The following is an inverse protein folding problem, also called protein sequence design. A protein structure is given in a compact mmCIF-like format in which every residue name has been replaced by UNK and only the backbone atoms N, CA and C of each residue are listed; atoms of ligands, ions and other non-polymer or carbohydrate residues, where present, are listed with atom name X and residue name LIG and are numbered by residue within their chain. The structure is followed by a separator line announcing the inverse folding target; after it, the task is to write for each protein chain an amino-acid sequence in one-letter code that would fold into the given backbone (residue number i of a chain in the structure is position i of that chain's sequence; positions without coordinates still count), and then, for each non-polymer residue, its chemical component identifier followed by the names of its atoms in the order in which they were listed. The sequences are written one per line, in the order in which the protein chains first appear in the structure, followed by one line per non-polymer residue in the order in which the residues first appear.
data_IF_151211768752
#
_entry.id   IF_151211768752
#
_cell.length_a   1.000
_cell.length_b   1.000
_cell.length_c   1.000
_cell.angle_alpha   90.00
_cell.angle_beta   90.00
_cell.angle_gamma   90.00
#
_symmetry.space_group_name_H-M   'P 1'
#
loop_
_entity.id
_entity.type
_entity.pdbx_description
1 polymer ?
#
# COMPACT_ATOMS: atom_id res chain seq x y z
N UNK A 1 -24.20 15.10 17.28
CA UNK A 1 -25.02 14.40 18.21
C UNK A 1 -24.47 13.59 18.94
N UNK A 2 -25.13 13.69 20.32
CA UNK A 2 -24.43 13.36 21.85
C UNK A 2 -25.39 12.09 21.62
N UNK A 3 -25.03 11.14 21.90
CA UNK A 3 -25.81 9.80 21.55
C UNK A 3 -24.79 9.53 23.61
N UNK A 4 -25.69 9.80 24.40
CA UNK A 4 -25.38 9.31 26.09
C UNK A 4 -25.45 8.09 26.56
N UNK A 5 -26.38 7.15 25.50
CA UNK A 5 -26.82 5.43 26.02
C UNK A 5 -27.51 4.66 24.98
N UNK A 6 -27.35 3.78 24.74
CA UNK A 6 -28.11 2.74 23.87
C UNK A 6 -29.87 2.38 24.50
N UNK A 7 -30.25 1.82 23.60
CA UNK A 7 -31.44 1.49 23.95
C UNK A 7 -31.05 0.16 25.36
N UNK A 8 -30.47 -0.41 25.78
CA UNK A 8 -29.87 -1.18 27.00
C UNK A 8 -29.57 -0.25 28.22
N UNK A 9 -29.07 0.98 28.25
CA UNK A 9 -28.80 1.73 28.78
C UNK A 9 -27.13 1.59 29.08
N UNK A 10 -26.66 1.02 28.54
CA UNK A 10 -24.99 1.23 27.84
C UNK A 10 -24.54 2.61 27.46
N UNK A 11 -23.29 3.45 28.56
CA UNK A 11 -22.73 4.34 27.52
C UNK A 11 -22.69 4.15 26.16
N UNK A 12 -22.64 4.74 25.28
CA UNK A 12 -22.69 5.43 24.02
C UNK A 12 -21.45 6.45 23.82
N UNK A 13 -20.12 5.88 23.26
CA UNK A 13 -19.20 7.32 23.40
C UNK A 13 -19.23 7.50 22.08
N UNK A 14 -19.82 8.81 21.35
CA UNK A 14 -19.56 9.80 20.56
C UNK A 14 -17.81 10.39 20.44
N UNK A 15 -17.47 10.72 19.64
CA UNK A 15 -16.06 11.25 18.88
C UNK A 15 -16.25 12.56 17.83
N UNK A 16 -15.88 13.31 17.82
CA UNK A 16 -15.56 13.79 16.96
C UNK A 16 -14.20 14.49 16.40
N UNK A 17 -13.81 15.25 15.87
CA UNK A 17 -12.76 15.75 15.37
C UNK A 17 -13.32 17.09 14.49
N UNK A 18 -12.38 18.13 14.78
CA UNK A 18 -12.33 19.89 14.58
C UNK A 18 -11.41 19.54 13.54
N UNK A 19 -11.10 20.17 11.98
CA UNK A 19 -9.46 20.40 11.52
C UNK A 19 -9.72 21.70 10.92
N UNK A 20 -8.95 21.81 11.03
CA UNK A 20 -7.96 23.21 9.77
C UNK A 20 -7.31 23.06 8.94
N UNK A 21 -6.74 23.41 8.42
CA UNK A 21 -6.05 23.07 6.63
C UNK A 21 -5.66 24.22 5.87
N UNK A 22 -4.40 24.30 5.33
CA UNK A 22 -4.03 24.95 4.41
C UNK A 22 -3.19 24.41 3.64
N UNK A 23 -3.30 24.95 1.97
CA UNK A 23 -2.46 24.14 1.43
C UNK A 23 -2.02 24.90 0.04
N UNK A 24 -0.74 25.59 0.29
CA UNK A 24 0.05 26.38 -0.97
C UNK A 24 0.58 25.54 -2.19
N UNK A 25 0.38 25.94 -3.02
CA UNK A 25 0.59 25.59 -4.75
C UNK A 25 1.59 26.29 -4.98
N UNK A 26 2.94 26.53 -5.72
CA UNK A 26 3.61 27.23 -6.42
C UNK A 26 4.19 26.74 -7.52
N UNK A 27 4.62 27.52 -8.40
CA UNK A 27 5.67 27.29 -9.80
C UNK A 27 6.32 28.85 -9.74
N UNK A 28 7.60 28.27 -8.52
CA UNK A 28 8.89 29.08 -7.96
C UNK A 28 9.36 29.70 -9.31
N UNK A 29 9.70 28.77 -9.87
CA UNK A 29 10.84 29.14 -11.30
C UNK A 29 9.85 28.52 -12.74
N UNK A 30 10.39 28.41 -13.76
CA UNK A 30 10.05 27.62 -15.34
C UNK A 30 10.44 26.26 -14.82
N UNK A 31 10.69 25.97 -14.13
CA UNK A 31 11.76 24.21 -13.75
C UNK A 31 11.06 24.07 -12.55
N UNK A 32 11.39 24.62 -11.24
CA UNK A 32 10.95 24.18 -9.90
C UNK A 32 9.30 24.48 -9.77
N UNK A 33 8.80 23.27 -8.93
CA UNK A 33 7.75 23.37 -8.63
C UNK A 33 7.30 22.83 -7.09
N UNK A 34 6.78 23.24 -6.48
CA UNK A 34 6.58 23.45 -4.79
C UNK A 34 5.44 23.26 -3.85
N UNK A 35 4.91 22.73 -3.30
CA UNK A 35 3.74 22.49 -2.53
C UNK A 35 4.53 22.46 -0.59
N UNK A 36 3.23 23.44 0.08
CA UNK A 36 3.19 23.27 1.50
C UNK A 36 2.08 23.37 1.68
N UNK A 37 1.56 22.15 3.27
CA UNK A 37 0.47 22.29 3.30
C UNK A 37 0.45 21.85 4.78
N UNK A 38 -0.52 22.41 6.01
CA UNK A 38 -0.39 21.96 7.01
C UNK A 38 -1.92 21.76 7.02
N UNK A 39 -2.41 20.76 8.34
CA UNK A 39 -3.16 20.82 8.80
C UNK A 39 -3.59 20.40 10.73
N UNK A 40 -4.46 20.89 11.03
CA UNK A 40 -4.32 21.01 12.59
C UNK A 40 -5.90 20.34 12.61
N UNK A 41 -5.74 19.02 13.74
CA UNK A 41 -6.94 18.24 14.38
C UNK A 41 -6.80 18.37 15.71
N UNK A 42 -8.31 18.62 16.07
CA UNK A 42 -8.39 18.58 17.63
C UNK A 42 -9.53 17.61 17.85
N UNK A 43 -9.05 16.44 18.15
CA UNK A 43 -9.92 14.78 18.71
C UNK A 43 -10.40 15.22 20.22
N UNK A 44 -11.51 14.95 20.21
CA UNK A 44 -12.70 14.81 21.62
C UNK A 44 -11.90 14.23 22.79
N UNK A 45 -11.21 13.18 22.29
CA UNK A 45 -10.69 12.16 23.45
C UNK A 45 -9.21 11.74 23.32
N UNK A 46 -8.70 12.26 22.41
CA UNK A 46 -7.34 11.62 21.92
C UNK A 46 -6.19 12.83 21.22
N UNK A 47 -7.02 14.28 22.08
CA UNK A 47 -5.89 15.67 22.02
C UNK A 47 -5.74 15.80 20.69
N UNK A 48 -4.88 16.77 20.52
CA UNK A 48 -4.48 17.84 18.97
C UNK A 48 -3.42 16.72 18.54
N UNK A 49 -3.25 16.71 16.96
CA UNK A 49 -2.20 16.31 16.68
C UNK A 49 -1.91 17.47 15.14
N UNK A 50 -1.38 17.69 14.49
CA UNK A 50 -0.52 17.88 13.33
C UNK A 50 0.02 17.40 12.33
N UNK A 51 -0.32 17.52 11.26
CA UNK A 51 0.51 16.84 9.94
C UNK A 51 0.74 18.12 8.87
N UNK A 52 2.37 18.02 8.38
CA UNK A 52 2.64 18.85 7.33
C UNK A 52 2.91 18.29 5.82
N UNK A 53 3.06 18.68 5.04
CA UNK A 53 3.49 18.07 3.60
C UNK A 53 4.38 19.15 2.98
N UNK A 54 5.60 18.99 2.36
CA UNK A 54 6.28 19.40 1.25
C UNK A 54 6.45 18.76 0.29
N UNK A 55 6.07 19.36 -0.88
CA UNK A 55 6.76 18.75 -1.90
C UNK A 55 7.54 19.30 -2.71
N UNK A 56 8.77 19.25 -3.78
CA UNK A 56 9.56 19.81 -4.61
C UNK A 56 9.81 19.24 -5.71
N UNK A 57 9.70 19.99 -6.81
CA UNK A 57 10.13 19.61 -8.10
C UNK A 57 10.36 20.15 -8.83
N UNK A 58 11.74 19.20 -9.40
CA UNK A 58 12.84 19.95 -10.52
C UNK A 58 12.57 19.61 -11.64
N UNK A 59 12.06 20.21 -13.09
CA UNK A 59 11.63 19.61 -14.31
C UNK A 59 13.37 20.14 -15.10
N UNK A 60 13.86 19.31 -16.16
CA UNK A 60 14.88 19.58 -16.60
C UNK A 60 14.46 20.36 -17.88
N UNK A 61 15.64 21.44 -17.97
CA UNK A 61 15.04 21.97 -19.72
C UNK A 61 14.72 21.16 -20.59
N UNK A 62 15.23 20.22 -20.87
CA UNK A 62 15.18 19.11 -21.76
C UNK A 62 13.73 18.34 -22.14
N UNK A 63 12.81 18.70 -21.02
CA UNK A 63 11.67 18.78 -20.62
C UNK A 63 11.39 16.85 -20.75
N UNK A 64 12.46 16.19 -20.15
CA UNK A 64 12.41 14.44 -20.61
C UNK A 64 12.90 14.17 -19.04
N UNK A 65 13.20 15.08 -18.08
CA UNK A 65 14.08 14.34 -17.04
C UNK A 65 13.16 15.19 -15.51
N UNK A 66 12.63 14.43 -14.61
CA UNK A 66 12.02 15.49 -13.74
C UNK A 66 12.67 14.70 -12.25
N UNK A 67 13.41 15.35 -11.65
CA UNK A 67 13.44 15.11 -9.90
C UNK A 67 12.15 15.35 -9.38
N UNK A 68 11.76 14.34 -7.67
CA UNK A 68 10.67 14.97 -7.29
C UNK A 68 11.19 14.41 -6.04
N UNK A 69 11.05 15.23 -4.66
CA UNK A 69 10.77 14.79 -3.28
C UNK A 69 9.86 14.82 -2.69
N UNK A 70 9.56 14.24 -1.83
CA UNK A 70 8.49 14.91 -0.88
C UNK A 70 9.07 14.72 0.61
N UNK A 71 8.45 15.10 1.56
CA UNK A 71 8.71 15.27 3.13
C UNK A 71 6.86 15.38 4.05
N UNK A 72 6.23 14.28 4.68
CA UNK A 72 5.86 14.43 5.40
C UNK A 72 5.66 13.94 6.76
N UNK A 73 4.24 14.43 7.52
CA UNK A 73 4.16 13.75 8.19
C UNK A 73 2.80 13.40 8.65
N UNK A 74 2.05 12.53 9.38
CA UNK A 74 0.67 11.99 9.34
C UNK A 74 0.61 11.32 10.61
N UNK A 75 -0.67 11.20 11.30
CA UNK A 75 -1.56 10.76 12.27
C UNK A 75 -2.34 9.86 11.73
N UNK A 76 -2.98 8.87 13.04
CA UNK A 76 -4.14 8.63 12.92
C UNK A 76 -4.65 8.50 14.92
N UNK A 77 -5.81 8.87 14.89
CA UNK A 77 -6.31 8.96 15.91
C UNK A 77 -7.06 7.28 16.16
N UNK A 78 -7.21 7.13 17.49
CA UNK A 78 -7.42 5.84 18.38
C UNK A 78 -8.85 5.60 17.58
N UNK A 79 -9.33 4.82 17.10
CA UNK A 79 -11.05 4.65 16.74
C UNK A 79 -12.09 4.64 17.81
N UNK A 80 -13.04 4.66 17.94
CA UNK A 80 -14.05 4.33 19.49
C UNK A 80 -13.81 3.06 19.66
N UNK A 81 -13.63 1.88 18.79
CA UNK A 81 -13.55 0.54 19.31
C UNK A 81 -12.25 0.58 19.61
N UNK A 82 -11.21 1.04 19.73
CA UNK A 82 -9.96 0.68 20.12
C UNK A 82 -9.60 2.02 21.66
N UNK A 83 -10.62 2.93 21.67
CA UNK A 83 -11.11 3.51 23.25
C UNK A 83 -11.18 2.63 24.13
N UNK A 84 -12.56 2.20 23.44
CA UNK A 84 -13.53 1.42 24.54
C UNK A 84 -13.53 -0.37 24.10
N UNK A 85 -12.12 -0.53 24.24
CA UNK A 85 -11.84 -2.12 23.84
C UNK A 85 -12.89 -2.90 24.99
N UNK A 86 -13.42 -4.02 25.24
CA UNK A 86 -13.86 -4.79 26.37
C UNK A 86 -14.76 -3.90 27.29
N UNK A 87 -15.37 -3.01 26.61
CA UNK A 87 -16.07 -1.67 27.79
C UNK A 87 -15.23 -1.05 28.66
N UNK A 88 -13.94 -0.78 28.58
CA UNK A 88 -13.07 -0.08 28.88
C UNK A 88 -12.17 0.65 28.78
N UNK A 89 -12.67 2.30 28.83
CA UNK A 89 -12.44 2.93 28.21
C UNK A 89 -10.83 3.50 28.91
N UNK A 90 -10.16 3.50 27.40
CA UNK A 90 -8.65 3.49 27.58
C UNK A 90 -8.13 5.45 27.60
N UNK A 91 -8.42 6.04 28.23
CA UNK A 91 -7.69 7.73 28.18
C UNK A 91 -6.30 8.08 28.14
N UNK A 92 -5.54 7.10 27.60
CA UNK A 92 -4.56 7.02 27.71
C UNK A 92 -3.83 6.88 26.57
N UNK A 93 -4.33 6.56 25.41
CA UNK A 93 -3.89 6.23 24.09
C UNK A 93 -3.89 7.56 23.17
N UNK A 94 -2.87 7.31 22.55
CA UNK A 94 -2.71 9.08 21.98
C UNK A 94 -2.66 8.15 20.35
N UNK A 95 -2.59 9.30 19.17
CA UNK A 95 -2.58 9.22 18.14
C UNK A 95 -1.29 8.54 17.72
N UNK A 96 -1.13 7.63 16.70
CA UNK A 96 -0.14 7.03 15.99
C UNK A 96 0.23 7.99 15.10
N UNK A 97 1.16 8.24 14.91
CA UNK A 97 1.99 9.57 13.99
C UNK A 97 2.92 8.66 13.62
N UNK A 98 3.16 9.40 12.15
CA UNK A 98 3.89 9.11 10.99
C UNK A 98 5.12 10.04 10.17
N UNK A 99 6.22 9.49 9.94
CA UNK A 99 7.22 10.48 9.11
C UNK A 99 7.12 9.56 7.75
N UNK A 100 7.38 10.44 6.74
CA UNK A 100 7.89 10.17 5.57
C UNK A 100 8.69 10.88 4.76
N UNK A 101 9.67 10.41 3.92
CA UNK A 101 10.73 10.95 2.77
C UNK A 101 10.63 10.10 2.21
N UNK A 102 10.32 10.95 0.45
CA UNK A 102 10.60 10.38 -1.02
C UNK A 102 11.81 10.95 -1.57
N UNK A 103 12.22 10.84 -2.50
CA UNK A 103 13.00 11.40 -3.53
C UNK A 103 13.09 10.04 -5.17
N UNK A 104 12.74 10.89 -5.89
CA UNK A 104 12.51 10.06 -7.26
C UNK A 104 12.95 10.75 -8.67
N UNK A 105 13.40 9.96 -9.43
CA UNK A 105 13.67 10.28 -10.85
C UNK A 105 13.17 9.78 -11.89
N UNK A 106 12.38 10.46 -12.67
CA UNK A 106 12.02 9.98 -13.82
C UNK A 106 12.31 10.88 -14.96
N UNK A 107 12.30 9.77 -16.08
CA UNK A 107 13.17 9.69 -17.21
C UNK A 107 12.38 8.86 -18.09
N UNK A 108 12.51 10.12 -19.17
CA UNK A 108 11.46 9.74 -20.75
C UNK A 108 12.67 9.56 -21.84
N UNK A 109 12.82 8.51 -22.77
CA UNK A 109 13.72 8.65 -23.23
C UNK A 109 12.49 8.44 -25.01
N UNK A 110 12.49 9.88 -25.40
CA UNK A 110 11.32 9.97 -26.21
C UNK A 110 11.79 8.49 -27.06
N UNK A 111 13.09 8.70 -28.29
CA UNK A 111 13.51 8.15 -29.02
C UNK A 111 13.70 6.81 -28.85
N UNK A 112 13.34 6.23 -28.05
CA UNK A 112 12.95 4.64 -27.81
C UNK A 112 11.48 4.59 -27.33
N UNK A 113 10.76 5.09 -27.09
CA UNK A 113 8.85 5.05 -26.15
C UNK A 113 9.77 4.38 -25.26
N UNK A 114 10.67 4.84 -24.15
CA UNK A 114 10.47 4.38 -22.78
C UNK A 114 10.46 5.49 -21.95
N UNK A 115 9.91 5.51 -20.83
CA UNK A 115 9.69 6.17 -19.66
C UNK A 115 9.87 5.07 -18.10
N UNK A 116 10.64 5.82 -17.39
CA UNK A 116 11.67 5.66 -16.10
C UNK A 116 11.19 5.94 -14.71
N UNK A 117 10.85 5.81 -14.30
CA UNK A 117 10.33 6.57 -12.73
C UNK A 117 11.10 5.19 -11.64
N UNK A 118 11.76 6.02 -11.06
CA UNK A 118 12.73 5.29 -9.60
C UNK A 118 12.33 6.24 -8.67
N UNK A 119 11.74 5.58 -7.77
CA UNK A 119 12.08 6.38 -6.19
C UNK A 119 12.51 5.34 -5.00
N UNK A 120 13.00 6.20 -4.20
CA UNK A 120 13.47 6.03 -2.93
C UNK A 120 12.36 6.50 -2.19
N UNK A 121 11.68 5.45 -0.80
CA UNK A 121 11.35 6.03 0.25
C UNK A 121 11.55 5.59 1.23
N UNK A 122 11.14 6.02 2.52
CA UNK A 122 11.30 5.77 4.01
C UNK A 122 10.11 6.47 4.55
N UNK A 123 9.36 5.56 5.27
CA UNK A 123 8.78 5.74 6.10
C UNK A 123 8.77 5.47 7.63
N UNK A 124 8.59 5.94 8.42
CA UNK A 124 8.29 5.50 9.86
C UNK A 124 7.09 5.87 10.92
N UNK A 125 6.85 4.56 11.66
CA UNK A 125 5.25 4.92 12.47
C UNK A 125 5.78 4.68 14.12
N UNK A 126 5.37 5.61 14.58
CA UNK A 126 5.55 5.96 16.26
C UNK A 126 4.09 5.56 17.01
N UNK A 127 4.13 5.40 18.29
CA UNK A 127 3.00 4.77 18.76
C UNK A 127 2.24 4.21 18.19
N UNK A 128 2.53 3.28 17.61
CA UNK A 128 1.32 2.92 16.99
C UNK A 128 0.39 2.21 17.29
N UNK A 129 -1.02 1.64 16.55
CA UNK A 129 -2.15 1.27 17.56
C UNK A 129 -2.18 -0.05 17.03
N UNK A 130 -2.17 -0.87 18.24
CA UNK A 130 -2.65 -2.14 18.04
C UNK A 130 -3.08 -2.60 19.09
N UNK A 131 -3.91 -3.29 18.53
CA UNK A 131 -4.60 -4.81 19.40
C UNK A 131 -3.97 -6.14 20.11
N UNK A 132 -3.26 -5.84 21.72
CA UNK A 132 -2.56 -6.94 22.00
C UNK A 132 -3.23 -7.57 23.62
N UNK A 133 -2.56 -8.98 23.26
CA UNK A 133 -3.12 -10.04 24.08
C UNK A 133 -1.83 -9.54 25.74
N UNK A 134 -2.31 -9.16 26.52
CA UNK A 134 -1.22 -8.55 28.36
C UNK A 134 -1.07 -10.34 28.45
N UNK A 135 -0.32 -10.65 29.37
CA UNK A 135 0.62 -11.83 29.80
C UNK A 135 -0.72 -12.52 30.93
N UNK A 136 -1.56 -11.77 30.98
CA UNK A 136 -2.63 -12.76 31.58
C UNK A 136 -3.72 -12.88 31.06
N UNK A 137 -3.75 -12.62 29.90
CA UNK A 137 -5.02 -13.07 28.89
C UNK A 137 -5.81 -12.40 28.70
N UNK A 138 -5.62 -10.93 29.15
CA UNK A 138 -6.37 -9.55 28.99
C UNK A 138 -6.09 -9.09 27.63
N UNK A 139 -7.07 -9.02 27.05
CA UNK A 139 -6.98 -7.62 25.98
C UNK A 139 -6.84 -7.03 26.24
N UNK A 140 -6.05 -6.08 25.54
CA UNK A 140 -6.40 -4.27 25.54
C UNK A 140 -5.28 -3.72 24.37
N UNK A 141 -6.35 -2.36 23.84
CA UNK A 141 -5.57 -1.42 22.93
C UNK A 141 -4.79 -0.68 23.22
N UNK A 142 -3.50 -0.79 23.11
CA UNK A 142 -2.58 0.31 23.70
C UNK A 142 -1.85 1.41 22.55
N UNK A 143 -0.40 2.14 22.85
CA UNK A 143 0.13 2.35 21.53
C UNK A 143 1.13 1.29 22.67
N UNK A 144 2.29 1.13 21.10
CA UNK A 144 3.17 0.79 20.96
C UNK A 144 4.69 1.35 21.46
N UNK A 145 5.53 1.16 22.02
CA UNK A 145 6.52 2.02 22.87
C UNK A 145 7.88 1.87 21.65
N UNK A 146 7.56 0.98 20.74
CA UNK A 146 9.03 0.73 19.55
C UNK A 146 8.29 1.70 17.99
N UNK A 147 9.50 1.69 17.53
CA UNK A 147 9.32 2.42 16.25
C UNK A 147 8.98 1.55 14.82
N UNK A 148 7.65 1.67 14.19
CA UNK A 148 7.68 0.74 12.79
C UNK A 148 8.51 1.61 11.50
N UNK A 149 9.12 0.54 11.21
CA UNK A 149 9.65 1.38 9.66
C UNK A 149 9.57 0.44 8.89
N UNK A 150 9.36 1.50 7.47
CA UNK A 150 9.33 0.45 6.01
C UNK A 150 10.32 1.38 4.91
N UNK A 151 11.06 1.08 4.39
CA UNK A 151 11.83 1.75 3.17
C UNK A 151 11.93 0.75 1.95
N UNK A 152 12.42 1.26 0.99
CA UNK A 152 12.66 0.78 -0.52
C UNK A 152 12.80 1.72 -1.60
N UNK A 153 12.47 0.57 -2.69
CA UNK A 153 12.74 1.23 -3.92
C UNK A 153 11.66 1.12 -4.37
N UNK A 154 11.18 1.49 -5.24
CA UNK A 154 9.81 1.69 -6.06
C UNK A 154 10.84 1.70 -8.30
N UNK A 155 10.42 1.16 -8.92
CA UNK A 155 10.25 1.27 -10.02
C UNK A 155 9.71 0.93 -10.91
N UNK A 156 8.99 2.20 -11.74
CA UNK A 156 7.78 2.24 -13.00
C UNK A 156 8.48 1.86 -13.95
N UNK A 157 8.61 1.27 -15.05
CA UNK A 157 8.84 1.45 -16.39
C UNK A 157 7.69 1.35 -17.50
N UNK A 158 7.48 2.47 -18.41
CA UNK A 158 6.68 2.22 -19.60
C UNK A 158 7.42 1.76 -20.67
N UNK A 159 6.87 1.04 -21.58
CA UNK A 159 7.75 0.89 -22.80
C UNK A 159 7.27 0.56 -23.74
N UNK A 160 6.45 1.44 -24.68
CA UNK A 160 6.32 1.32 -26.32
C UNK A 160 7.38 0.78 -27.39
N UNK A 161 7.60 0.07 -27.08
CA UNK A 161 8.66 -0.73 -28.60
C UNK A 161 8.05 -0.49 -29.71
N UNK A 162 6.66 -0.86 -30.10
CA UNK A 162 6.37 -0.50 -31.42
C UNK A 162 4.59 -0.09 -31.33
N UNK A 163 3.97 -0.21 -32.33
CA UNK A 163 2.22 0.49 -32.12
C UNK A 163 1.84 -0.98 -31.88
N UNK A 164 2.11 -2.28 -31.82
CA UNK A 164 1.51 -3.76 -31.41
C UNK A 164 1.96 -4.08 -30.42
N UNK A 165 3.03 -4.03 -29.79
CA UNK A 165 4.09 -4.30 -28.51
C UNK A 165 4.18 -3.09 -27.47
N UNK A 166 3.74 -3.07 -26.46
CA UNK A 166 3.97 -2.29 -24.96
C UNK A 166 4.20 -3.24 -24.17
N UNK A 167 4.96 -2.87 -23.34
CA UNK A 167 5.26 -3.35 -21.64
C UNK A 167 5.10 -2.17 -20.52
N UNK A 168 4.56 -2.66 -19.75
CA UNK A 168 4.78 -1.86 -18.23
C UNK A 168 5.70 -2.72 -17.05
N UNK A 169 6.08 -1.88 -16.46
CA UNK A 169 7.31 -2.61 -15.56
C UNK A 169 7.00 -1.66 -14.45
N UNK A 170 6.10 -2.62 -13.12
CA UNK A 170 6.38 -2.30 -11.90
C UNK A 170 7.16 -3.26 -10.50
N UNK A 171 8.37 -2.77 -9.99
CA UNK A 171 8.74 -3.70 -9.35
C UNK A 171 9.08 -2.48 -7.94
N UNK A 172 8.95 -3.33 -6.79
CA UNK A 172 9.07 -3.06 -5.75
C UNK A 172 9.87 -3.48 -4.74
N UNK A 173 11.17 -3.09 -3.79
CA UNK A 173 12.12 -3.79 -3.04
C UNK A 173 11.34 -3.11 -1.85
N UNK A 174 10.92 -3.49 -0.55
CA UNK A 174 10.83 -3.39 1.08
C UNK A 174 11.38 -4.25 1.78
N UNK A 175 12.04 -3.62 2.49
CA UNK A 175 12.49 -3.51 3.84
C UNK A 175 11.56 -2.97 4.93
N UNK A 176 11.27 -3.74 5.72
CA UNK A 176 10.45 -3.17 7.26
C UNK A 176 11.58 -3.77 8.10
N UNK A 177 11.32 -2.69 9.25
CA UNK A 177 11.58 -3.29 10.54
C UNK A 177 10.19 -3.14 11.69
N UNK A 178 9.62 -3.67 12.67
CA UNK A 178 8.84 -4.16 13.33
C UNK A 178 9.20 -4.00 14.75
N UNK A 179 9.69 -2.37 15.63
CA UNK A 179 10.33 -2.51 16.96
C UNK A 179 9.29 -2.92 17.97
N UNK A 180 8.17 -2.90 17.30
CA UNK A 180 7.45 -3.33 18.57
C UNK A 180 7.31 -4.72 18.88
N UNK A 181 7.03 -5.13 18.24
CA UNK A 181 7.84 -6.77 18.14
C UNK A 181 8.86 -7.32 19.04
N UNK A 182 10.40 -6.47 19.03
CA UNK A 182 11.43 -6.32 19.62
C UNK A 182 11.18 -6.15 20.96
N UNK A 183 10.62 -5.19 21.32
CA UNK A 183 10.65 -4.42 23.01
C UNK A 183 9.11 -5.28 24.02
N UNK A 184 8.86 -6.52 23.50
CA UNK A 184 7.45 -7.00 24.36
C UNK A 184 8.46 -7.67 25.04
N UNK A 185 8.49 -7.64 26.46
CA UNK A 185 9.64 -8.63 27.62
C UNK A 185 8.68 -10.29 27.45
N UNK A 186 7.29 -10.26 26.71
CA UNK A 186 6.52 -11.50 27.01
C UNK A 186 6.72 -12.19 25.45
N UNK A 187 7.20 -11.46 24.57
CA UNK A 187 7.88 -12.33 23.23
C UNK A 187 9.13 -13.52 23.58
N UNK A 188 9.12 -14.62 23.38
CA UNK A 188 10.53 -15.26 23.97
C UNK A 188 11.64 -14.89 22.78
N UNK A 189 12.94 -14.39 23.13
CA UNK A 189 13.61 -13.66 22.53
C UNK A 189 14.34 -14.21 20.87
N UNK A 190 13.87 -15.54 21.14
CA UNK A 190 14.23 -15.97 19.98
C UNK A 190 13.91 -15.43 18.40
N UNK A 191 13.00 -14.65 18.46
CA UNK A 191 12.58 -14.04 17.18
C UNK A 191 13.81 -13.06 16.54
N UNK A 192 14.70 -13.69 15.78
CA UNK A 192 15.85 -13.12 14.85
C UNK A 192 15.53 -11.91 14.02
N UNK A 193 14.44 -11.74 13.50
CA UNK A 193 13.38 -11.29 12.02
C UNK A 193 12.25 -10.62 12.40
N UNK A 194 12.76 -9.02 13.07
CA UNK A 194 11.76 -7.88 12.78
C UNK A 194 11.29 -7.32 11.89
N UNK A 195 10.89 -8.04 10.79
CA UNK A 195 10.15 -7.54 10.19
C UNK A 195 9.27 -8.07 9.59
N UNK A 196 8.36 -6.71 9.35
CA UNK A 196 6.64 -7.07 9.31
C UNK A 196 6.50 -8.33 8.29
N UNK A 197 5.03 -8.69 9.37
CA UNK A 197 4.44 -10.05 8.52
C UNK A 197 3.44 -9.64 7.41
N UNK A 198 2.86 -10.57 6.28
CA UNK A 198 2.85 -10.69 5.31
C UNK A 198 3.50 -9.43 4.37
N UNK A 199 4.56 -8.58 4.13
CA UNK A 199 5.38 -7.62 3.26
C UNK A 199 6.48 -8.37 3.05
N UNK A 200 6.23 -9.11 1.48
CA UNK A 200 7.59 -10.01 0.58
C UNK A 200 8.68 -8.61 0.28
N UNK A 201 9.97 -8.96 0.05
CA UNK A 201 10.93 -7.74 0.15
C UNK A 201 10.67 -7.58 -1.49
N UNK A 202 10.20 -8.76 -2.19
CA UNK A 202 10.29 -7.72 -3.80
C UNK A 202 9.03 -8.18 -4.53
N UNK A 203 8.24 -7.23 -5.20
CA UNK A 203 7.06 -7.68 -5.89
C UNK A 203 7.34 -7.36 -7.75
N UNK A 204 7.16 -7.67 -8.12
CA UNK A 204 7.05 -7.48 -9.67
C UNK A 204 5.69 -7.24 -10.70
N UNK A 205 5.58 -6.65 -11.09
CA UNK A 205 3.99 -6.71 -11.92
C UNK A 205 4.49 -6.03 -13.30
N UNK A 206 4.84 -7.06 -14.49
CA UNK A 206 4.76 -7.14 -15.48
C UNK A 206 3.14 -7.18 -16.49
N UNK A 207 2.97 -6.13 -17.20
CA UNK A 207 2.30 -6.22 -17.97
C UNK A 207 2.59 -6.26 -19.35
N UNK A 208 2.40 -6.81 -20.35
CA UNK A 208 2.59 -7.23 -22.14
C UNK A 208 1.29 -7.15 -22.60
N UNK A 209 1.15 -5.81 -23.30
CA UNK A 209 0.04 -6.02 -24.72
C UNK A 209 0.49 -6.15 -25.84
N UNK A 210 -0.28 -7.12 -26.39
CA UNK A 210 0.53 -7.67 -27.99
C UNK A 210 -0.97 -7.12 -28.41
N UNK A 211 -0.99 -6.22 -29.97
CA UNK A 211 -1.75 -6.13 -30.66
C UNK A 211 -1.43 -7.53 -31.83
N UNK A 212 -1.93 -8.09 -32.29
CA UNK A 212 -1.69 -9.32 -33.48
C UNK A 212 -1.44 -8.27 -34.71
N UNK A 213 -0.68 -8.57 -35.22
CA UNK A 213 -0.42 -8.32 -37.16
C UNK A 213 -1.84 -9.05 -37.84
N UNK A 214 -2.08 -8.41 -38.75
CA UNK A 214 -3.13 -9.18 -39.25
C UNK A 214 -4.89 -9.45 -38.45
N UNK A 215 -4.75 -9.31 -37.48
CA UNK A 215 -6.02 -9.45 -36.42
C UNK A 215 -5.79 -7.62 -35.90
N UNK A 216 -6.73 -7.23 -36.59
CA UNK A 216 -6.74 -5.42 -36.17
C UNK A 216 -7.30 -4.98 -34.94
N UNK A 217 -8.46 -5.85 -34.70
CA UNK A 217 -9.42 -6.34 -33.89
C UNK A 217 -9.10 -7.01 -32.49
N UNK A 218 -7.80 -7.75 -32.39
CA UNK A 218 -7.44 -8.86 -31.38
C UNK A 218 -6.26 -8.01 -30.76
N UNK A 219 -6.77 -7.75 -29.36
CA UNK A 219 -5.94 -6.90 -27.78
C UNK A 219 -5.72 -8.28 -27.55
N UNK A 220 -4.26 -8.23 -26.85
CA UNK A 220 -3.89 -9.31 -26.00
C UNK A 220 -3.19 -8.49 -24.68
N UNK A 221 -3.35 -9.04 -23.89
CA UNK A 221 -2.61 -8.49 -22.45
C UNK A 221 -2.16 -9.91 -21.45
N UNK A 222 -1.14 -9.99 -21.24
CA UNK A 222 -0.23 -11.10 -20.59
C UNK A 222 0.05 -10.42 -19.29
N UNK A 223 -0.43 -10.16 -18.25
CA UNK A 223 0.14 -9.89 -16.68
C UNK A 223 0.68 -10.88 -16.12
N UNK A 224 1.83 -10.86 -15.59
CA UNK A 224 2.93 -11.88 -15.11
C UNK A 224 3.05 -11.32 -13.19
N UNK A 225 2.47 -11.79 -12.40
CA UNK A 225 3.01 -10.98 -10.94
C UNK A 225 3.97 -12.16 -10.34
N UNK A 226 4.84 -11.50 -9.91
CA UNK A 226 6.01 -12.25 -8.84
C UNK A 226 6.05 -11.54 -7.88
N UNK A 227 5.57 -12.52 -6.62
CA UNK A 227 6.01 -12.26 -5.29
C UNK A 227 7.07 -13.00 -4.84
N UNK A 228 8.10 -12.12 -3.55
CA UNK A 228 8.98 -12.99 -3.14
C UNK A 228 8.53 -13.84 -2.06
N UNK A 229 8.90 -14.51 -1.12
CA UNK A 229 8.22 -14.86 -0.15
C UNK A 229 8.03 -14.14 1.15
N UNK A 230 7.37 -14.33 1.91
CA UNK A 230 6.93 -13.08 3.01
C UNK A 230 6.39 -14.41 4.29
N UNK A 231 7.81 -13.72 5.50
CA UNK A 231 6.81 -13.82 6.83
C UNK A 231 5.55 -13.82 7.38
N UNK A 232 5.29 -14.70 7.69
CA UNK A 232 3.87 -15.43 8.34
C UNK A 232 3.30 -15.75 9.78
N UNK A 233 2.29 -15.55 10.62
CA UNK A 233 2.42 -16.04 12.09
C UNK A 233 1.66 -17.16 11.72
N UNK A 234 2.42 -18.48 12.45
CA UNK A 234 2.31 -19.41 12.94
C UNK A 234 0.62 -20.02 13.76
N UNK A 235 -0.16 -20.67 12.81
CA UNK A 235 -1.23 -21.14 13.59
C UNK A 235 -2.66 -20.01 13.88
N UNK A 236 -2.43 -18.53 13.62
CA UNK A 236 -3.13 -17.63 14.31
C UNK A 236 -2.58 -17.03 15.13
N UNK A 237 -1.66 -17.52 15.97
CA UNK A 237 -1.02 -17.07 17.28
C UNK A 237 0.26 -16.86 17.09
N UNK A 238 0.07 -15.14 17.48
CA UNK A 238 1.09 -14.13 17.26
C UNK A 238 2.82 -14.95 18.04
N UNK A 239 2.38 -15.66 18.77
CA UNK A 239 3.59 -15.63 20.06
C UNK A 239 4.16 -17.26 19.16
N UNK A 240 4.16 -17.92 18.31
CA UNK A 240 4.59 -19.21 18.26
C UNK A 240 5.18 -19.90 17.22
N UNK A 241 5.71 -19.21 16.24
CA UNK A 241 6.89 -19.54 14.81
C UNK A 241 6.98 -18.31 13.94
N UNK A 242 7.87 -18.41 13.52
CA UNK A 242 8.10 -17.26 12.10
C UNK A 242 7.94 -18.39 11.15
N UNK A 243 6.58 -18.43 10.56
CA UNK A 243 6.17 -19.04 9.36
C UNK A 243 6.12 -18.36 7.83
N UNK A 244 6.82 -19.05 6.77
CA UNK A 244 6.74 -18.01 5.62
C UNK A 244 6.21 -19.06 4.74
N UNK A 245 5.51 -17.54 4.19
CA UNK A 245 4.30 -17.79 2.55
C UNK A 245 5.40 -17.95 2.20
N UNK A 246 5.30 -18.99 0.53
CA UNK A 246 6.42 -19.42 -0.26
C UNK A 246 6.45 -18.30 -1.45
N UNK A 247 6.98 -17.98 -2.11
CA UNK A 247 7.25 -16.94 -3.06
C UNK A 247 6.26 -17.84 -4.61
N UNK A 248 5.80 -16.97 -5.31
CA UNK A 248 4.84 -17.09 -6.21
C UNK A 248 4.94 -16.45 -7.55
N UNK A 249 4.52 -16.83 -8.43
CA UNK A 249 4.48 -16.70 -10.13
C UNK A 249 3.34 -16.49 -10.87
N UNK A 250 2.27 -15.72 -10.89
CA UNK A 250 1.03 -15.74 -11.25
C UNK A 250 0.96 -15.56 -12.65
N UNK A 251 0.57 -15.79 -13.71
CA UNK A 251 0.05 -15.19 -14.79
C UNK A 251 -1.15 -15.10 -15.41
N UNK A 252 -1.57 -14.41 -15.89
CA UNK A 252 -3.56 -13.51 -16.31
C UNK A 252 -3.40 -13.35 -17.73
N UNK A 253 -3.99 -13.75 -18.88
CA UNK A 253 -4.50 -13.61 -19.95
C UNK A 253 -5.78 -13.13 -20.01
N UNK A 254 -5.78 -11.72 -20.15
CA UNK A 254 -6.75 -10.76 -20.84
C UNK A 254 -6.67 -10.71 -22.51
N UNK A 255 -8.02 -11.29 -23.02
CA UNK A 255 -8.11 -11.01 -24.49
C UNK A 255 -9.34 -10.33 -24.78
N UNK A 256 -9.66 -8.82 -25.90
CA UNK A 256 -10.08 -8.46 -25.76
C UNK A 256 -10.62 -8.51 -27.63
N UNK A 257 -12.00 -8.75 -28.11
CA UNK A 257 -12.08 -8.86 -29.77
C UNK A 257 -13.04 -7.47 -30.03
N UNK A 258 -12.68 -6.73 -31.08
CA UNK A 258 -13.59 -5.66 -31.37
C UNK A 258 -14.51 -5.75 -32.83
N UNK A 259 -15.64 -6.63 -32.52
CA UNK A 259 -16.58 -7.32 -33.49
C UNK A 259 -17.41 -6.16 -33.94
N UNK A 260 -17.39 -5.85 -35.34
CA UNK A 260 -18.23 -4.81 -35.86
C UNK A 260 -18.51 -3.51 -35.47
N UNK A 261 -17.10 -2.67 -34.87
CA UNK A 261 -17.13 -1.40 -34.21
C UNK A 261 -18.11 -1.33 -33.01
N UNK A 262 -19.13 -2.55 -32.81
CA UNK A 262 -20.23 -2.32 -32.08
C UNK A 262 -20.14 -2.75 -30.78
N UNK A 263 -19.70 -4.08 -30.49
CA UNK A 263 -19.38 -5.60 -29.94
C UNK A 263 -18.10 -5.14 -29.14
N UNK A 264 -17.41 -5.54 -27.90
CA UNK A 264 -16.34 -6.13 -27.85
C UNK A 264 -16.97 -7.61 -26.91
N UNK A 265 -15.57 -8.23 -27.14
CA UNK A 265 -15.51 -9.46 -26.71
C UNK A 265 -14.54 -9.61 -25.96
N UNK A 266 -14.77 -10.10 -24.55
CA UNK A 266 -13.57 -10.56 -23.54
C UNK A 266 -13.80 -12.00 -22.97
N UNK A 267 -12.64 -11.96 -23.48
CA UNK A 267 -11.81 -13.56 -22.71
C UNK A 267 -10.68 -13.73 -22.12
N UNK A 268 -11.07 -13.82 -20.38
CA UNK A 268 -9.68 -13.82 -19.58
C UNK A 268 -9.96 -15.20 -18.56
N UNK A 269 -8.18 -15.65 -19.13
CA UNK A 269 -7.93 -16.92 -17.94
C UNK A 269 -6.93 -16.34 -16.77
N UNK A 270 -7.18 -16.71 -15.53
CA UNK A 270 -6.65 -15.85 -14.38
C UNK A 270 -5.91 -17.31 -14.01
N UNK A 271 -5.04 -17.06 -13.66
CA UNK A 271 -3.70 -17.94 -12.76
C UNK A 271 -3.86 -19.27 -14.16
N UNK A 272 -3.18 -18.61 -15.27
CA UNK A 272 -2.93 -19.82 -16.36
C UNK A 272 -2.33 -20.82 -16.24
N UNK A 273 -1.20 -20.70 -15.46
CA UNK A 273 -0.36 -22.35 -15.00
C UNK A 273 -1.04 -23.04 -13.41
N UNK A 274 -2.18 -22.60 -13.33
CA UNK A 274 -2.62 -23.09 -12.13
C UNK A 274 -1.60 -23.39 -10.50
N UNK A 275 -0.98 -21.96 -10.79
CA UNK A 275 -0.17 -21.76 -9.45
C UNK A 275 -1.28 -21.82 -7.95
N UNK A 276 -0.20 -22.88 -7.14
CA UNK A 276 -0.86 -22.40 -5.85
C UNK A 276 -0.57 -22.09 -4.95
N UNK A 277 -1.11 -21.11 -4.69
CA UNK A 277 -0.74 -19.99 -3.77
C UNK A 277 -1.41 -19.12 -3.07
N UNK A 278 -0.65 -18.63 -1.75
CA UNK A 278 -1.42 -17.66 -0.77
C UNK A 278 -0.54 -16.84 -0.63
N UNK A 279 -1.38 -15.27 -0.05
CA UNK A 279 -1.17 -14.15 -0.22
C UNK A 279 -1.42 -14.11 1.87
N UNK A 280 -1.90 -15.11 2.62
CA UNK A 280 -1.94 -15.13 4.25
C UNK A 280 -1.60 -16.40 4.11
N UNK A 281 -1.48 -17.19 5.11
CA UNK A 281 -1.27 -18.44 5.27
C UNK A 281 -2.31 -19.06 5.82
N UNK A 282 -2.53 -20.45 5.70
CA UNK A 282 -3.65 -20.92 5.51
C UNK A 282 -4.95 -20.94 4.36
N UNK A 283 -4.68 -19.79 3.92
CA UNK A 283 -5.36 -19.09 3.08
C UNK A 283 -5.47 -19.13 1.17
N UNK A 284 -5.96 -19.83 0.55
CA UNK A 284 -5.18 -20.14 -0.51
C UNK A 284 -6.22 -19.26 -1.45
N UNK A 285 -5.16 -19.00 -2.45
CA UNK A 285 -5.66 -18.09 -3.52
C UNK A 285 -6.63 -19.16 -4.74
N UNK A 286 -7.56 -18.13 -5.37
CA UNK A 286 -7.98 -19.34 -6.19
C UNK A 286 -7.32 -19.70 -7.55
N UNK A 287 -7.83 -21.09 -7.69
CA UNK A 287 -7.24 -21.81 -9.01
C UNK A 287 -7.45 -21.07 -10.09
N UNK A 288 -6.85 -21.72 -11.39
CA UNK A 288 -7.11 -21.08 -12.71
C UNK A 288 -8.67 -20.99 -12.79
N UNK A 289 -9.00 -19.68 -13.42
CA UNK A 289 -10.60 -19.82 -13.61
C UNK A 289 -10.69 -18.70 -15.10
N UNK A 290 -12.02 -18.87 -15.48
CA UNK A 290 -11.83 -18.55 -17.11
C UNK A 290 -13.57 -17.30 -16.86
N UNK A 291 -13.19 -16.32 -17.89
CA UNK A 291 -14.28 -15.20 -17.74
C UNK A 291 -14.63 -15.08 -19.07
N UNK A 292 -15.66 -14.76 -19.66
CA UNK A 292 -16.29 -14.50 -20.76
C UNK A 292 -17.02 -13.62 -20.59
N UNK A 293 -17.33 -12.30 -21.16
CA UNK A 293 -18.16 -11.08 -21.52
C UNK A 293 -18.05 -10.27 -22.81
N UNK A 294 -19.38 -9.85 -23.14
CA UNK A 294 -19.99 -8.78 -23.95
C UNK A 294 -20.45 -7.77 -23.81
N UNK A 295 -19.56 -6.68 -24.23
CA UNK A 295 -20.35 -5.48 -24.11
C UNK A 295 -20.69 -4.53 -25.18
N UNK A 296 -21.58 -4.18 -25.60
CA UNK A 296 -22.65 -2.97 -26.73
C UNK A 296 -21.75 -1.84 -26.66
N UNK A 297 -21.05 -1.35 -27.36
CA UNK A 297 -20.69 0.36 -27.92
C UNK A 297 -21.52 0.53 -28.84
N UNK A 298 -21.90 2.08 -27.78
CA UNK A 298 -22.79 3.14 -28.48
C UNK A 298 -22.54 4.28 -28.78
#
# INVERSE_FOLDING_TARGET
MNYDKNLTGEKIYASYVTSSYFDFQSRITNNIYATFGSRFDEHKHAGNEDSHRATLAYLFNDKSTKLKSSYGTGFRFPSLYELNFLNSFNSSMKAETSESFDFGVEKSFLNLGLSVDASYFNIKYNDALEGWKGSKGDWSTNNFPGVVKSQGLELISKWKKSNNLNFGLNYTYTSTYDGAEQDDPDMNQSYHDARLVRVPRHIMNLATNLKIPGYKNLDLTLNTKWSDSARDYGNGNRTWRDETIDDYLVNDLSTKYNLWDTYNLFFDINNILDEKYETTRDYSQMDRSFNFGIRRVY
#
